data_IF_112764203432
#
_entry.id   IF_112764203432
#
_cell.length_a   1.000
_cell.length_b   1.000
_cell.length_c   1.000
_cell.angle_alpha   90.00
_cell.angle_beta   90.00
_cell.angle_gamma   90.00
#
_symmetry.space_group_name_H-M   'P 1'
#
loop_
_entity.id
_entity.type
_entity.pdbx_description
1 polymer ?
#
# COMPACT_ATOMS: atom_id res chain seq x y z
N UNK A 1 11.34 -31.87 29.14
CA UNK A 1 11.12 -30.33 28.96
C UNK A 1 9.77 -30.02 29.52
N UNK A 2 10.05 -28.86 30.42
CA UNK A 2 8.48 -28.68 31.66
C UNK A 2 7.66 -28.27 31.14
N UNK A 3 6.55 -28.54 32.25
CA UNK A 3 5.29 -28.23 32.20
C UNK A 3 4.68 -26.87 31.75
N UNK A 4 3.89 -26.73 30.45
CA UNK A 4 3.11 -25.63 29.83
C UNK A 4 1.77 -25.72 30.25
N UNK A 5 1.63 -25.62 31.39
CA UNK A 5 0.24 -25.90 32.17
C UNK A 5 -0.47 -24.28 32.33
N UNK A 6 0.23 -23.70 32.03
CA UNK A 6 -0.14 -21.71 32.28
C UNK A 6 -0.25 -21.08 31.02
N UNK A 7 0.27 -21.71 29.54
CA UNK A 7 0.88 -20.69 28.55
C UNK A 7 -0.64 -20.86 27.58
N UNK A 8 -1.50 -20.11 27.48
CA UNK A 8 -2.63 -19.45 26.54
C UNK A 8 -2.02 -19.44 24.87
N UNK A 9 -2.42 -20.18 23.79
CA UNK A 9 -1.11 -19.96 22.61
C UNK A 9 -2.53 -19.93 21.52
N UNK A 10 -2.63 -18.65 21.03
CA UNK A 10 -3.37 -18.55 19.64
C UNK A 10 -3.10 -18.45 18.40
N UNK A 11 -3.37 -19.33 17.46
CA UNK A 11 -2.47 -18.88 16.36
C UNK A 11 -4.06 -18.56 15.57
N UNK A 12 -3.57 -17.68 14.17
CA UNK A 12 -3.80 -17.10 13.49
C UNK A 12 -3.19 -17.32 11.87
N UNK A 13 -4.06 -18.32 10.91
CA UNK A 13 -3.60 -17.76 9.80
C UNK A 13 -4.29 -16.54 8.57
N UNK A 14 -3.42 -15.98 7.92
CA UNK A 14 -3.52 -14.89 7.03
C UNK A 14 -2.87 -14.92 5.63
N UNK A 15 -3.29 -14.84 4.56
CA UNK A 15 -2.98 -14.48 3.43
C UNK A 15 -2.91 -12.36 3.33
N UNK A 16 -1.86 -12.32 3.29
CA UNK A 16 -2.16 -10.69 3.13
C UNK A 16 -1.82 -10.33 1.98
N UNK A 17 -2.79 -9.92 1.42
CA UNK A 17 -2.66 -8.33 0.03
C UNK A 17 -2.34 -7.50 0.09
N UNK A 18 -1.84 -6.97 -1.08
CA UNK A 18 -1.12 -5.11 -1.17
C UNK A 18 -1.58 -4.44 -0.42
N UNK A 19 -3.27 -4.48 -0.03
CA UNK A 19 -3.77 -3.36 0.97
C UNK A 19 -3.89 -3.52 1.95
N UNK A 20 -3.34 -4.52 2.47
CA UNK A 20 -2.83 -4.77 3.74
C UNK A 20 -1.30 -4.05 4.43
N UNK A 21 -0.56 -4.19 3.09
CA UNK A 21 0.49 -3.23 3.17
C UNK A 21 0.82 -1.98 4.43
N UNK A 22 1.31 -1.82 5.39
CA UNK A 22 1.31 -0.79 6.23
C UNK A 22 -0.14 -0.52 7.57
N UNK A 23 -0.85 -1.81 7.59
CA UNK A 23 -2.00 -2.12 8.28
C UNK A 23 -1.67 -2.66 9.60
N UNK A 24 -2.04 -2.25 10.67
CA UNK A 24 -1.76 -3.04 11.93
C UNK A 24 -1.95 -4.22 12.07
N UNK A 25 -1.53 -5.27 12.79
CA UNK A 25 -2.27 -6.72 13.52
C UNK A 25 -1.75 -6.81 14.80
N UNK A 26 -2.52 -6.95 15.48
CA UNK A 26 -2.60 -6.97 17.17
C UNK A 26 -3.25 -8.02 17.43
N UNK A 27 -2.17 -8.56 18.32
CA UNK A 27 -2.56 -9.85 19.44
C UNK A 27 -3.04 -9.31 20.56
N UNK A 28 -4.51 -9.89 21.06
CA UNK A 28 -5.10 -9.45 22.10
C UNK A 28 -5.31 -10.12 23.39
N UNK A 29 -4.97 -10.03 24.49
CA UNK A 29 -5.28 -11.27 25.63
C UNK A 29 -5.71 -10.65 26.66
N UNK A 30 -7.43 -10.86 26.63
CA UNK A 30 -8.13 -10.29 27.59
C UNK A 30 -8.58 -11.82 29.05
N UNK A 31 -8.57 -11.51 30.01
CA UNK A 31 -9.18 -11.98 31.22
C UNK A 31 -10.43 -11.89 31.53
N UNK A 32 -11.45 -12.67 31.37
CA UNK A 32 -12.59 -12.40 31.41
C UNK A 32 -13.65 -11.93 32.93
N UNK A 33 -12.62 -12.53 34.38
CA UNK A 33 -12.85 -12.09 35.03
C UNK A 33 -12.38 -10.78 35.29
N UNK A 34 -11.70 -10.27 34.86
CA UNK A 34 -11.04 -8.92 34.71
C UNK A 34 -11.24 -7.99 33.75
N UNK A 35 -12.42 -7.54 33.46
CA UNK A 35 -12.73 -6.87 31.81
C UNK A 35 -12.32 -5.65 31.85
N UNK A 36 -11.59 -4.83 32.58
CA UNK A 36 -11.30 -3.52 32.42
C UNK A 36 -9.25 -3.46 31.83
N UNK A 37 -9.21 -4.72 31.85
CA UNK A 37 -7.89 -4.52 31.01
C UNK A 37 -7.47 -5.47 30.25
N UNK A 38 -6.92 -5.05 29.73
CA UNK A 38 -6.48 -6.18 28.55
C UNK A 38 -4.82 -5.89 28.06
N UNK A 39 -4.13 -7.09 27.49
CA UNK A 39 -2.43 -6.97 26.66
C UNK A 39 -2.37 -6.94 25.58
N UNK A 40 -2.39 -5.72 24.94
CA UNK A 40 -2.08 -5.53 23.66
C UNK A 40 -0.68 -6.06 22.78
N UNK A 41 -0.35 -6.39 21.64
CA UNK A 41 1.03 -6.49 21.42
C UNK A 41 0.48 -6.70 19.76
N UNK A 42 1.07 -5.56 18.78
CA UNK A 42 0.83 -4.78 17.57
C UNK A 42 2.23 -5.08 16.70
N UNK A 43 2.09 -5.38 15.36
CA UNK A 43 3.32 -5.46 14.28
C UNK A 43 2.29 -4.62 13.31
N UNK A 44 3.26 -3.93 12.52
CA UNK A 44 2.82 -2.95 11.12
C UNK A 44 2.91 -4.54 10.15
N UNK A 45 2.17 -4.75 9.18
CA UNK A 45 2.45 -5.54 7.86
C UNK A 45 3.04 -4.85 6.79
N UNK A 46 4.33 -5.69 6.56
CA UNK A 46 5.38 -5.26 5.36
C UNK A 46 5.20 -6.16 3.70
N UNK A 47 4.40 -5.90 3.30
CA UNK A 47 4.15 -6.33 2.02
C UNK A 47 4.44 -6.20 0.83
N UNK A 48 5.35 -6.93 0.07
CA UNK A 48 6.32 -6.49 -1.02
C UNK A 48 5.56 -6.99 -1.80
N UNK A 49 5.32 -6.00 -2.43
CA UNK A 49 4.80 -5.87 -3.98
C UNK A 49 5.35 -5.51 -5.22
N UNK A 50 4.74 -5.79 -6.94
CA UNK A 50 5.45 -5.38 -7.66
C UNK A 50 4.51 -3.96 -7.87
N UNK A 51 5.45 -2.70 -8.93
CA UNK A 51 4.59 -1.74 -9.05
C UNK A 51 3.27 -1.90 -9.45
N UNK A 52 2.12 -1.23 -8.71
CA UNK A 52 0.62 -1.31 -9.18
C UNK A 52 0.77 0.53 -9.87
N UNK A 53 0.16 0.22 -11.03
CA UNK A 53 0.18 2.03 -11.85
C UNK A 53 -1.36 1.87 -12.06
N UNK A 54 -1.82 3.28 -11.77
CA UNK A 54 -2.83 3.83 -12.46
C UNK A 54 -2.95 5.29 -12.94
N UNK A 55 -3.55 5.37 -14.50
CA UNK A 55 -3.38 6.46 -15.50
C UNK A 55 -4.69 6.92 -14.76
N UNK A 56 -4.47 8.37 -14.79
CA UNK A 56 -6.01 9.47 -14.75
C UNK A 56 -5.34 10.74 -15.55
N UNK A 57 -6.37 11.04 -16.43
CA UNK A 57 -6.29 12.47 -16.58
C UNK A 57 -5.76 13.42 -15.68
N UNK A 58 -5.02 14.65 -15.83
CA UNK A 58 -4.80 16.00 -15.04
C UNK A 58 -6.22 16.15 -14.64
N UNK A 59 -6.14 16.49 -13.04
CA UNK A 59 -6.76 17.00 -12.42
C UNK A 59 -8.30 18.02 -12.76
N UNK A 60 -7.26 18.73 -13.68
CA UNK A 60 -8.27 19.89 -14.02
C UNK A 60 -8.18 19.85 -15.94
N UNK A 61 -8.36 19.02 -16.29
CA UNK A 61 -9.11 18.33 -17.56
C UNK A 61 -10.36 17.45 -17.19
N UNK A 62 -10.96 17.77 -17.79
CA UNK A 62 -12.54 16.76 -18.49
C UNK A 62 -12.35 16.16 -19.89
N UNK A 63 -12.26 14.81 -19.88
CA UNK A 63 -12.28 14.20 -21.15
C UNK A 63 -13.05 14.36 -22.31
N UNK A 64 -14.75 14.96 -21.84
CA UNK A 64 -14.95 15.53 -22.84
C UNK A 64 -15.11 16.79 -23.34
N UNK A 65 -14.44 17.38 -22.85
CA UNK A 65 -13.71 19.11 -23.18
C UNK A 65 -12.74 19.56 -24.06
N UNK A 66 -11.74 18.52 -24.00
CA UNK A 66 -10.86 18.02 -24.61
C UNK A 66 -10.98 18.66 -26.37
N UNK A 67 -10.34 19.77 -26.97
CA UNK A 67 -10.55 19.77 -28.53
C UNK A 67 -9.06 20.07 -28.70
N UNK A 68 -8.79 20.06 -29.70
CA UNK A 68 -7.87 20.64 -30.82
C UNK A 68 -7.07 21.41 -30.40
N UNK A 69 -5.83 21.35 -30.25
CA UNK A 69 -4.77 23.05 -29.74
C UNK A 69 -5.06 22.88 -28.52
N UNK A 70 -5.96 22.22 -27.57
CA UNK A 70 -5.68 21.95 -25.54
C UNK A 70 -4.13 21.23 -25.56
N UNK A 71 -4.07 21.72 -24.03
CA UNK A 71 -2.79 20.98 -23.53
C UNK A 71 -3.47 20.25 -22.98
N UNK A 72 -3.14 18.57 -22.63
CA UNK A 72 -2.82 17.87 -22.12
C UNK A 72 -2.10 17.04 -21.24
N UNK A 73 -2.27 16.42 -19.87
CA UNK A 73 -1.51 15.36 -19.28
C UNK A 73 -1.82 14.68 -18.57
N UNK A 74 -1.09 13.16 -17.98
CA UNK A 74 -1.53 12.30 -17.40
C UNK A 74 -0.70 12.24 -15.98
N UNK A 75 -1.48 12.04 -15.07
CA UNK A 75 -1.17 11.80 -13.63
C UNK A 75 -1.16 9.98 -13.83
N UNK A 76 0.10 9.48 -12.93
CA UNK A 76 0.86 8.33 -12.64
C UNK A 76 1.14 8.14 -11.44
N UNK A 77 -0.40 7.49 -10.98
CA UNK A 77 -0.14 7.14 -9.52
C UNK A 77 0.54 5.86 -9.74
N UNK A 78 1.31 5.65 -8.99
CA UNK A 78 1.80 3.95 -8.51
C UNK A 78 2.41 4.07 -7.52
N UNK A 79 1.72 2.71 -6.74
CA UNK A 79 1.88 2.07 -5.34
C UNK A 79 2.81 0.88 -5.32
N UNK A 80 3.96 1.00 -4.33
CA UNK A 80 4.90 -0.23 -4.77
C UNK A 80 5.37 -0.04 -3.33
N UNK A 81 6.21 -1.68 -3.37
CA UNK A 81 6.53 -1.31 -2.22
C UNK A 81 7.71 -2.80 -2.20
N UNK A 82 9.39 -1.81 -2.75
CA UNK A 82 9.71 -1.05 -2.03
C UNK A 82 9.47 0.17 -2.98
N UNK A 83 9.49 1.45 -3.05
CA UNK A 83 9.60 2.56 -3.72
C UNK A 83 10.12 2.25 -5.55
N UNK A 84 9.16 2.53 -6.48
CA UNK A 84 9.71 2.36 -7.68
C UNK A 84 10.79 3.46 -8.16
N UNK A 85 11.62 3.02 -9.03
CA UNK A 85 13.07 3.94 -8.74
C UNK A 85 13.03 4.89 -10.41
N UNK A 86 12.10 3.97 -11.18
CA UNK A 86 12.05 4.29 -13.07
C UNK A 86 10.59 4.48 -13.03
N UNK A 87 10.30 5.34 -13.98
CA UNK A 87 9.30 5.90 -14.46
C UNK A 87 9.29 5.93 -16.42
N UNK A 88 8.37 5.20 -17.07
CA UNK A 88 8.82 5.35 -18.69
C UNK A 88 7.36 5.20 -19.24
N UNK A 89 7.02 6.87 -19.91
CA UNK A 89 5.75 7.06 -20.59
C UNK A 89 5.98 6.43 -21.79
N UNK A 90 5.03 5.75 -22.05
CA UNK A 90 4.55 5.16 -23.53
C UNK A 90 3.40 5.68 -24.20
N UNK A 91 3.49 6.18 -25.37
CA UNK A 91 2.83 6.49 -26.92
C UNK A 91 3.05 6.01 -27.62
N UNK A 92 2.15 5.17 -28.47
CA UNK A 92 2.00 4.45 -29.71
C UNK A 92 3.66 3.87 -29.67
N UNK A 93 4.44 3.55 -29.03
CA UNK A 93 5.47 2.25 -28.96
C UNK A 93 6.45 3.25 -28.77
N UNK A 94 6.67 4.43 -28.72
CA UNK A 94 7.39 5.75 -28.48
C UNK A 94 7.77 5.77 -26.87
N UNK A 95 8.72 5.19 -26.59
CA UNK A 95 9.20 5.60 -25.14
C UNK A 95 9.69 6.94 -24.37
N UNK A 96 9.34 7.25 -23.44
CA UNK A 96 9.86 8.59 -22.46
C UNK A 96 10.55 8.14 -21.16
N UNK A 97 11.68 7.89 -20.86
CA UNK A 97 12.17 7.65 -19.78
C UNK A 97 12.45 9.06 -18.54
N UNK A 98 11.63 8.54 -18.01
CA UNK A 98 11.84 9.90 -16.48
C UNK A 98 12.23 8.89 -15.43
N UNK A 99 13.46 9.84 -14.98
CA UNK A 99 13.68 9.45 -13.03
C UNK A 99 12.87 9.96 -12.51
N UNK A 100 12.25 9.28 -11.23
CA UNK A 100 11.72 9.63 -10.23
C UNK A 100 12.05 10.18 -9.23
N UNK A 101 12.05 11.03 -8.76
CA UNK A 101 13.14 11.70 -7.33
C UNK A 101 12.13 11.51 -6.43
N UNK A 102 12.87 10.86 -5.01
CA UNK A 102 12.60 10.48 -4.06
C UNK A 102 12.29 11.62 -3.30
N UNK A 103 11.21 12.61 -3.65
CA UNK A 103 10.44 13.59 -2.78
C UNK A 103 9.84 14.66 -3.81
N UNK A 104 8.02 14.21 -3.90
CA UNK A 104 7.03 14.97 -3.80
C UNK A 104 6.09 14.20 -3.84
N UNK A 105 5.35 13.59 -2.98
CA UNK A 105 4.21 13.04 -2.49
C UNK A 105 3.60 14.77 -2.46
N UNK A 106 2.65 14.87 -3.74
CA UNK A 106 1.81 15.79 -3.42
C UNK A 106 0.69 15.59 -2.51
#
# INVERSE_FOLDING_TARGET
EELRDNLTVSVMSFVPTLDDDGKPITCRAENPNVTTLSMDTSWTINVVYPPVVRLRLGSSLAAGDIKEGDDVYFECHVRANPPARKLSWLHDVSTSILRLTPSRTM
#
